data_IF_350096633545
#
_entry.id   IF_350096633545
#
_cell.length_a   1.000
_cell.length_b   1.000
_cell.length_c   1.000
_cell.angle_alpha   90.00
_cell.angle_beta   90.00
_cell.angle_gamma   90.00
#
_symmetry.space_group_name_H-M   'P 1'
#
loop_
_entity.id
_entity.type
_entity.pdbx_description
1 polymer ?
#
# COMPACT_ATOMS: atom_id res chain seq x y z
N UNK A 1 -5.02 -18.05 23.60
CA UNK A 1 -4.75 -17.69 22.14
C UNK A 1 -5.22 -16.32 21.79
N UNK A 2 -4.19 -15.37 20.95
CA UNK A 2 -4.67 -14.24 20.44
C UNK A 2 -6.36 -14.36 19.60
N UNK A 3 -7.30 -13.39 20.86
CA UNK A 3 -8.39 -13.66 20.12
C UNK A 3 -8.66 -13.08 18.95
N UNK A 4 -7.75 -12.45 18.36
CA UNK A 4 -8.21 -11.49 16.74
C UNK A 4 -7.29 -11.81 16.23
N UNK A 5 -6.91 -12.50 14.97
CA UNK A 5 -5.67 -13.12 14.10
C UNK A 5 -5.46 -12.26 13.18
N UNK A 6 -6.48 -11.31 12.89
CA UNK A 6 -6.34 -10.22 11.67
C UNK A 6 -4.82 -9.23 11.59
N UNK A 7 -4.43 -9.18 12.97
CA UNK A 7 -3.02 -8.45 12.68
C UNK A 7 -1.97 -9.16 12.46
N UNK A 8 -2.21 -10.44 12.37
CA UNK A 8 -1.22 -11.47 12.19
C UNK A 8 -1.54 -11.96 10.54
N UNK A 9 -2.08 -11.65 9.65
CA UNK A 9 -2.38 -11.81 8.69
C UNK A 9 -2.08 -10.38 7.79
N UNK A 10 -2.39 -9.30 8.16
CA UNK A 10 -1.89 -8.08 8.09
C UNK A 10 -0.32 -7.85 8.22
N UNK A 11 0.18 -8.76 8.99
CA UNK A 11 1.39 -8.16 9.16
C UNK A 11 2.22 -9.40 8.53
N UNK A 12 1.75 -10.62 7.86
CA UNK A 12 2.10 -11.00 6.86
C UNK A 12 2.52 -10.37 5.69
N UNK A 13 1.11 -10.20 5.46
CA UNK A 13 0.76 -9.67 4.08
C UNK A 13 1.33 -9.06 3.36
N UNK A 14 1.44 -7.26 4.67
CA UNK A 14 2.56 -6.13 4.75
C UNK A 14 3.95 -6.60 4.56
N UNK A 15 4.63 -7.75 4.88
CA UNK A 15 5.78 -8.12 4.48
C UNK A 15 5.62 -8.58 3.24
N UNK A 16 5.09 -9.57 2.83
CA UNK A 16 4.90 -10.03 1.39
C UNK A 16 5.22 -9.05 0.65
N UNK A 17 4.12 -7.92 0.54
CA UNK A 17 4.23 -7.21 -0.35
C UNK A 17 5.29 -5.75 -0.27
N UNK A 18 5.82 -5.45 0.98
CA UNK A 18 6.57 -5.02 0.76
C UNK A 18 8.73 -5.52 0.44
N UNK A 19 8.54 -6.58 0.24
CA UNK A 19 9.48 -7.64 -0.14
C UNK A 19 8.83 -7.52 -1.74
N UNK A 20 8.49 -7.76 -1.86
CA UNK A 20 7.70 -8.17 -3.88
C UNK A 20 7.84 -6.84 -4.38
N UNK A 21 7.44 -5.76 -3.88
CA UNK A 21 7.46 -4.28 -4.64
C UNK A 21 8.77 -3.69 -4.28
N UNK A 22 9.53 -4.50 -3.34
CA UNK A 22 11.19 -3.65 -3.27
C UNK A 22 11.70 -4.50 -4.28
N UNK A 23 11.30 -5.72 -4.82
CA UNK A 23 12.35 -7.03 -5.48
C UNK A 23 11.61 -6.20 -7.09
N UNK A 24 10.46 -6.22 -7.20
CA UNK A 24 9.97 -5.72 -8.58
C UNK A 24 10.71 -4.58 -9.21
N UNK A 25 10.68 -4.01 -8.38
CA UNK A 25 11.21 -2.30 -8.28
C UNK A 25 12.68 -1.99 -8.21
N UNK A 26 13.30 -3.05 -8.08
CA UNK A 26 14.56 -2.49 -8.21
C UNK A 26 14.79 -3.66 -9.47
N UNK A 27 14.71 -5.02 -9.71
CA UNK A 27 14.91 -6.00 -10.39
C UNK A 27 14.34 -5.81 -11.95
N UNK A 28 13.37 -5.41 -12.26
CA UNK A 28 12.39 -5.48 -13.17
C UNK A 28 11.72 -3.95 -13.84
N UNK A 29 11.82 -3.01 -12.57
CA UNK A 29 11.26 -1.52 -13.90
C UNK A 29 12.62 -0.32 -13.65
N UNK A 30 12.99 -0.41 -14.78
CA UNK A 30 14.34 0.76 -14.99
C UNK A 30 13.22 2.04 -14.71
N UNK A 31 13.55 2.60 -14.17
CA UNK A 31 13.14 3.61 -13.62
C UNK A 31 14.43 5.36 -13.68
N UNK A 32 14.27 6.03 -14.96
CA UNK A 32 15.07 7.27 -14.77
C UNK A 32 14.62 8.51 -14.29
N UNK A 33 13.45 8.38 -14.06
CA UNK A 33 12.53 10.15 -13.66
C UNK A 33 12.45 9.93 -11.49
N UNK A 34 12.97 11.05 -11.68
CA UNK A 34 12.97 10.80 -9.95
C UNK A 34 11.59 10.86 -9.28
N UNK A 35 10.98 11.60 -9.93
CA UNK A 35 9.60 12.00 -9.19
C UNK A 35 8.56 10.66 -9.60
N UNK A 36 9.07 10.03 -10.46
CA UNK A 36 8.54 8.68 -10.71
C UNK A 36 8.78 7.48 -9.99
N UNK A 37 10.24 7.57 -9.81
CA UNK A 37 10.91 6.70 -8.92
C UNK A 37 10.81 6.83 -7.23
N UNK A 38 10.25 8.01 -6.90
CA UNK A 38 10.27 8.77 -5.28
C UNK A 38 8.57 7.91 -5.54
N UNK A 39 7.60 8.12 -6.01
CA UNK A 39 6.36 7.37 -6.23
C UNK A 39 6.48 6.11 -6.16
N UNK A 40 7.48 5.43 -6.71
CA UNK A 40 6.98 3.89 -6.88
C UNK A 40 7.97 3.54 -5.65
N UNK A 41 9.04 3.83 -5.11
CA UNK A 41 9.76 3.62 -3.68
C UNK A 41 8.46 3.74 -2.41
N UNK A 42 7.95 4.25 -2.84
CA UNK A 42 6.84 4.85 -1.31
C UNK A 42 6.27 3.63 -1.04
N UNK A 43 5.59 2.84 -1.76
CA UNK A 43 5.19 1.97 -2.29
C UNK A 43 5.66 0.89 -0.92
N UNK A 44 7.29 -0.17 -1.18
CA UNK A 44 8.00 -0.73 -0.09
C UNK A 44 8.18 -0.33 0.99
N UNK A 45 8.42 1.15 1.17
CA UNK A 45 8.70 1.93 2.76
C UNK A 45 7.21 2.10 3.48
N UNK A 46 6.20 2.28 2.54
CA UNK A 46 4.94 2.50 3.38
C UNK A 46 4.49 1.21 3.83
N UNK A 47 4.76 0.06 3.07
CA UNK A 47 4.51 -0.83 3.12
C UNK A 47 5.30 -1.97 4.72
N UNK A 48 6.40 -1.59 4.58
CA UNK A 48 7.46 -1.61 5.79
C UNK A 48 7.08 -1.17 6.50
N UNK A 49 6.51 0.32 7.18
CA UNK A 49 6.26 1.19 8.19
C UNK A 49 5.20 0.41 8.43
N UNK A 50 3.86 -0.13 7.90
CA UNK A 50 2.53 -0.63 8.25
C UNK A 50 3.11 -1.92 9.22
N UNK A 51 4.14 -2.78 8.41
CA UNK A 51 4.30 -4.30 9.00
C UNK A 51 5.15 -3.89 10.47
N UNK A 52 6.44 -2.84 10.45
CA UNK A 52 6.23 -2.51 11.81
C UNK A 52 5.49 -2.08 12.50
N UNK A 53 4.56 -1.01 12.12
CA UNK A 53 3.36 -0.78 13.21
C UNK A 53 2.47 -1.53 13.87
N UNK A 54 2.07 -3.23 12.88
CA UNK A 54 1.25 -4.01 13.07
C UNK A 54 2.22 -5.25 13.76
N UNK A 55 3.59 -5.32 14.04
CA UNK A 55 4.33 -6.00 14.67
C UNK A 55 4.59 -5.50 16.07
N UNK A 56 4.06 -4.22 16.53
CA UNK A 56 3.95 -3.72 17.79
C UNK A 56 3.00 -4.73 18.64
N UNK A 57 1.85 -5.00 17.90
CA UNK A 57 0.83 -6.47 18.34
C UNK A 57 1.69 -7.47 19.35
N UNK A 58 2.68 -7.85 18.88
CA UNK A 58 3.35 -8.73 19.26
C UNK A 58 4.31 -8.70 20.15
N UNK A 59 4.84 -7.24 20.79
CA UNK A 59 5.39 -6.78 21.89
C UNK A 59 4.56 -6.84 23.13
N UNK A 60 4.58 -7.85 24.22
CA UNK A 60 4.24 -8.05 25.08
C UNK A 60 4.33 -6.31 26.26
N UNK A 61 3.27 -6.23 26.85
CA UNK A 61 3.52 -5.14 27.66
C UNK A 61 3.12 -3.97 27.85
N UNK A 62 4.16 -3.43 26.32
CA UNK A 62 4.19 -1.76 25.79
C UNK A 62 3.04 -1.13 25.35
N UNK A 63 2.35 -0.61 26.30
CA UNK A 63 0.88 -0.25 25.78
C UNK A 63 1.39 1.43 25.01
N UNK A 64 2.41 1.87 24.92
CA UNK A 64 3.04 3.49 24.25
C UNK A 64 3.70 2.93 22.69
N UNK A 65 4.61 1.55 22.51
CA UNK A 65 4.73 0.88 21.44
C UNK A 65 3.12 0.90 20.72
N UNK A 66 2.35 0.05 21.49
CA UNK A 66 1.21 -0.07 20.26
C UNK A 66 -0.03 1.03 20.29
N UNK A 67 -0.11 2.21 20.83
CA UNK A 67 -0.53 3.37 20.99
C UNK A 67 0.08 4.01 19.29
N UNK A 68 1.88 3.86 19.19
CA UNK A 68 2.90 4.38 18.10
C UNK A 68 2.11 3.39 16.95
N UNK A 69 2.82 2.12 17.26
CA UNK A 69 2.41 1.62 15.83
C UNK A 69 0.55 1.13 15.72
N UNK A 70 -0.30 1.88 16.35
CA UNK A 70 -1.68 2.18 15.43
C UNK A 70 -1.52 3.25 14.80
N UNK A 71 -0.72 4.16 15.16
CA UNK A 71 -0.68 5.55 13.95
C UNK A 71 0.30 5.34 13.11
N UNK A 72 1.25 4.25 13.19
CA UNK A 72 2.09 4.23 11.87
C UNK A 72 1.07 3.82 10.81
N UNK A 73 0.87 2.35 11.44
CA UNK A 73 -0.44 1.34 10.16
C UNK A 73 -1.29 2.64 9.69
N UNK A 74 -1.88 3.58 10.35
CA UNK A 74 -3.07 4.29 10.12
C UNK A 74 -2.61 5.24 9.09
N UNK A 75 -1.30 6.50 9.46
CA UNK A 75 -1.12 7.33 8.73
C UNK A 75 -0.06 6.55 7.05
N UNK A 76 0.69 5.51 7.58
CA UNK A 76 1.21 4.66 5.78
C UNK A 76 0.11 4.28 5.11
N UNK A 77 -0.48 3.62 6.11
CA UNK A 77 -2.17 2.95 5.04
C UNK A 77 -2.97 4.13 4.26
N UNK A 78 -3.11 5.64 5.01
CA UNK A 78 -3.51 6.31 4.43
C UNK A 78 -2.42 7.31 3.37
N UNK A 79 -1.50 6.83 3.37
CA UNK A 79 -0.72 7.91 2.44
C UNK A 79 -0.17 6.85 1.65
N UNK A 80 -0.39 5.13 1.78
CA UNK A 80 -0.47 4.45 0.33
C UNK A 80 -1.76 4.43 -0.49
N UNK A 81 -2.89 5.12 0.28
CA UNK A 81 -4.09 5.42 -0.65
C UNK A 81 -3.36 6.48 -1.85
N UNK A 82 -2.96 7.32 -0.74
CA UNK A 82 -2.58 9.02 -1.53
C UNK A 82 -1.84 8.72 -2.98
N UNK A 83 -0.85 7.84 -2.75
CA UNK A 83 0.42 6.75 -3.48
C UNK A 83 -0.25 6.21 -4.60
N UNK A 84 -1.09 5.56 -4.12
CA UNK A 84 -2.26 4.45 -5.48
C UNK A 84 -2.70 5.72 -6.07
N UNK A 85 -3.90 6.76 -5.78
CA UNK A 85 -4.46 7.82 -6.51
C UNK A 85 -3.23 8.61 -7.54
N UNK A 86 -2.36 8.85 -7.22
CA UNK A 86 -1.22 9.49 -8.08
C UNK A 86 -0.72 8.53 -9.00
N UNK A 87 -0.38 7.31 -8.29
CA UNK A 87 -0.32 6.37 -9.41
C UNK A 87 -1.08 6.01 -10.74
N UNK A 88 -2.46 5.73 -10.66
CA UNK A 88 -3.55 5.63 -11.39
C UNK A 88 -3.43 7.27 -12.13
N UNK A 89 -3.50 8.03 -12.12
CA UNK A 89 -3.88 9.52 -12.35
C UNK A 89 -2.32 9.65 -13.46
N UNK A 90 -1.15 9.17 -13.12
CA UNK A 90 -0.19 9.03 -13.71
C UNK A 90 -0.13 7.91 -14.77
N UNK A 91 -0.46 6.74 -14.56
CA UNK A 91 -1.39 5.79 -15.90
C UNK A 91 -1.88 6.43 -16.45
N UNK A 92 -3.29 7.27 -16.37
CA UNK A 92 -4.24 7.45 -16.53
C UNK A 92 -3.52 8.71 -17.92
N UNK A 93 -3.02 9.86 -17.32
CA UNK A 93 -2.03 10.60 -17.94
C UNK A 93 -1.07 10.15 -19.58
N UNK A 94 -0.51 9.10 -18.79
CA UNK A 94 0.28 8.11 -19.79
C UNK A 94 -0.68 7.22 -21.14
N UNK A 95 -1.62 6.99 -20.77
CA UNK A 95 -2.80 6.65 -21.85
C UNK A 95 -3.27 7.22 -22.71
N UNK A 96 -3.83 8.47 -21.90
CA UNK A 96 -4.32 9.69 -22.57
C UNK A 96 -3.29 10.28 -23.58
N UNK A 97 -2.31 10.38 -23.44
CA UNK A 97 -0.92 10.52 -24.30
C UNK A 97 -0.92 9.48 -25.45
N UNK A 98 -0.73 8.48 -24.89
CA UNK A 98 -0.65 7.14 -25.47
C UNK A 98 -1.37 7.53 -26.95
N UNK A 99 -2.93 7.31 -26.40
CA UNK A 99 -3.98 7.22 -27.74
C UNK A 99 -4.01 8.93 -28.16
N UNK A 100 -3.47 9.77 -27.80
CA UNK A 100 -3.32 10.89 -28.82
C UNK A 100 -2.85 11.26 -29.78
N UNK A 101 -1.11 10.43 -29.24
CA UNK A 101 -0.38 10.54 -30.59
C UNK A 101 0.12 9.52 -31.37
N UNK A 102 -0.02 8.09 -30.80
CA UNK A 102 -0.07 6.77 -31.53
C UNK A 102 -0.92 6.49 -32.13
N UNK A 103 -2.03 6.94 -31.99
CA UNK A 103 -3.42 6.86 -33.52
C UNK A 103 -4.26 5.17 -32.63
N UNK A 104 -4.05 4.21 -33.70
CA UNK A 104 -4.40 2.96 -33.06
C UNK A 104 -3.61 2.27 -32.21
N UNK A 105 -2.47 1.85 -32.46
CA UNK A 105 -1.31 1.52 -31.57
C UNK A 105 -1.36 2.16 -29.85
N UNK A 106 -1.49 3.59 -30.14
CA UNK A 106 -2.05 4.62 -28.97
C UNK A 106 -3.41 3.78 -28.07
N UNK A 107 -4.32 3.37 -28.99
CA UNK A 107 -5.23 2.59 -27.83
C UNK A 107 -5.50 1.73 -27.66
N UNK A 108 -4.53 0.91 -28.04
CA UNK A 108 -4.37 -0.38 -28.15
C UNK A 108 -3.50 0.27 -26.47
N UNK A 109 -2.42 0.53 -26.75
CA UNK A 109 -1.80 0.36 -25.26
C UNK A 109 -2.96 1.35 -23.80
N UNK A 110 -3.81 2.23 -24.49
CA UNK A 110 -4.67 2.73 -23.72
C UNK A 110 -5.47 1.71 -22.82
N UNK A 111 -6.07 1.00 -23.49
CA UNK A 111 -6.46 -0.24 -22.90
C UNK A 111 -6.04 -1.40 -21.89
N UNK A 112 -4.83 -1.55 -22.14
CA UNK A 112 -4.00 -2.16 -21.21
C UNK A 112 -3.72 -1.46 -20.10
N UNK A 113 -3.19 -0.05 -20.01
CA UNK A 113 -2.84 0.65 -19.17
C UNK A 113 -4.59 0.47 -18.22
N UNK A 114 -5.49 0.58 -18.94
CA UNK A 114 -6.68 -0.03 -17.80
C UNK A 114 -6.72 -0.49 -16.96
N UNK A 115 -6.23 -1.92 -17.84
CA UNK A 115 -5.87 -3.01 -17.07
C UNK A 115 -5.37 -3.07 -15.58
N UNK A 116 -4.01 -2.06 -16.00
CA UNK A 116 -2.71 -1.80 -15.15
C UNK A 116 -3.41 -1.23 -13.78
N UNK A 117 -4.42 -0.11 -14.49
CA UNK A 117 -5.25 0.55 -12.98
C UNK A 117 -6.06 -0.49 -12.44
N UNK A 118 -6.53 -0.87 -12.84
CA UNK A 118 -7.71 -2.47 -12.01
C UNK A 118 -6.46 -3.28 -11.49
N UNK A 119 -5.73 -3.88 -11.65
CA UNK A 119 -4.40 -4.59 -10.99
C UNK A 119 -4.00 -3.30 -9.92
N UNK A 120 -3.71 -1.92 -10.21
CA UNK A 120 -3.00 -1.45 -9.16
C UNK A 120 -3.82 -1.03 -7.62
N UNK A 121 -5.91 -0.83 -8.23
CA UNK A 121 -6.49 -1.22 -7.13
C UNK A 121 -6.57 -2.34 -6.63
N UNK A 122 -6.31 -3.58 -7.15
CA UNK A 122 -6.10 -4.61 -6.40
C UNK A 122 -5.14 -5.16 -5.57
N UNK A 123 -4.13 -4.58 -5.83
CA UNK A 123 -2.67 -5.36 -4.93
C UNK A 123 -2.37 -4.24 -4.29
N UNK A 124 -1.85 -2.70 -4.47
CA UNK A 124 -1.72 -1.54 -3.57
C UNK A 124 -3.03 -1.35 -3.10
N UNK A 125 -4.37 -0.68 -3.47
CA UNK A 125 -5.50 -0.06 -2.81
C UNK A 125 -6.12 -0.92 -1.93
N UNK A 126 -6.22 -2.02 -2.42
CA UNK A 126 -7.59 -2.67 -1.46
C UNK A 126 -6.58 -2.95 0.13
N UNK A 127 -5.16 -3.83 0.04
CA UNK A 127 -4.99 -3.88 1.73
C UNK A 127 -4.65 -2.80 2.80
N UNK A 128 -4.81 -2.27 1.96
CA UNK A 128 -4.55 -0.38 2.87
C UNK A 128 -5.60 -0.06 3.46
N UNK A 129 -6.78 -0.03 2.33
CA UNK A 129 -8.24 0.46 2.67
C UNK A 129 -8.69 -1.22 3.53
N UNK A 130 -8.53 -1.99 3.52
CA UNK A 130 -8.83 -3.06 4.33
C UNK A 130 -8.29 -3.29 6.14
N UNK A 131 -6.92 -2.90 6.12
CA UNK A 131 -6.48 -2.20 7.11
C UNK A 131 -6.83 -1.19 7.74
N UNK A 132 -6.97 -0.21 7.03
CA UNK A 132 -7.60 0.94 7.40
C UNK A 132 -9.11 1.24 8.37
N UNK A 133 -9.94 0.23 7.61
CA UNK A 133 -11.30 -0.29 8.21
C UNK A 133 -11.34 -1.05 8.84
N UNK A 134 -10.11 -1.93 9.49
CA UNK A 134 -10.39 -2.77 10.63
C UNK A 134 -9.97 -1.76 11.89
N UNK A 135 -8.32 -1.10 11.33
CA UNK A 135 -8.22 -0.29 12.50
C UNK A 135 -9.17 1.17 13.34
N UNK A 136 -9.72 1.39 12.38
CA UNK A 136 -11.08 2.07 12.75
C UNK A 136 -12.04 1.08 13.56
N UNK A 137 -12.35 0.01 13.37
CA UNK A 137 -13.22 -1.16 14.14
C UNK A 137 -13.02 -1.31 15.73
N UNK A 138 -13.66 -1.72 16.48
CA UNK A 138 -13.34 -1.92 18.41
C UNK A 138 -12.66 -2.85 18.44
N UNK A 139 -12.38 -4.33 17.12
CA UNK A 139 -11.48 -4.88 17.64
C UNK A 139 -10.20 -4.30 17.35
N UNK A 140 -9.77 -3.87 16.21
CA UNK A 140 -9.00 -3.13 15.85
C UNK A 140 -8.15 -1.71 17.14
N UNK A 141 -9.04 -1.42 17.63
CA UNK A 141 -8.61 -0.23 18.62
C UNK A 141 -8.68 -1.01 19.88
N UNK A 142 -9.07 -2.32 20.38
CA UNK A 142 -8.52 -3.34 21.54
C UNK A 142 -7.29 -3.66 20.87
N UNK A 143 -7.11 -3.79 20.23
CA UNK A 143 -5.80 -4.76 19.62
C UNK A 143 -4.28 -3.95 19.81
N UNK A 144 -4.51 -2.57 19.68
CA UNK A 144 -3.78 -1.65 20.02
C UNK A 144 -3.67 -0.46 21.42
N UNK A 145 -4.57 -1.44 21.96
CA UNK A 145 -4.96 -0.40 23.80
C UNK A 145 -5.28 0.81 23.17
N UNK A 146 -6.08 1.04 22.27
CA UNK A 146 -7.03 2.56 21.98
C UNK A 146 -8.16 2.69 22.36
N UNK A 147 -9.18 1.16 22.66
CA UNK A 147 -10.34 1.41 23.62
C UNK A 147 -9.99 0.70 24.65
N UNK A 148 -10.64 1.72 26.27
CA UNK A 148 -10.61 1.24 27.57
C UNK A 148 -11.95 0.91 27.25
#
# INVERSE_FOLDING_TARGET
>A
MPRDLRPYIYLGLNQLFAVGYFYILVAVIPNRYASAAANLYALPILMQVMTLGAATVVVPRNEQLRRIGWWMVVVASSLLVVVTIVLIVRVLISAAFLSGVYGAFGKAAATSALVGVALVVELVGLLPLFQLKYMRSRAGRRAYAMAR
#
